data_IF_430059718122
#
_entry.id   IF_430059718122
#
_cell.length_a   1.000
_cell.length_b   1.000
_cell.length_c   1.000
_cell.angle_alpha   90.00
_cell.angle_beta   90.00
_cell.angle_gamma   90.00
#
_symmetry.space_group_name_H-M   'P 1'
#
loop_
_entity.id
_entity.type
_entity.pdbx_description
1 polymer ?
#
# COMPACT_ATOMS: atom_id res chain seq x y z
N UNK A 1 -4.72 -4.98 44.56
CA UNK A 1 -5.48 -3.24 43.73
C UNK A 1 -4.52 -3.38 42.45
N UNK A 2 -5.15 -3.85 41.36
CA UNK A 2 -4.32 -3.72 40.09
C UNK A 2 -4.50 -2.09 39.37
N UNK A 3 -2.78 -1.33 39.03
CA UNK A 3 -2.67 -0.16 38.85
C UNK A 3 -3.26 -0.05 37.36
N UNK A 4 -3.93 1.13 37.11
CA UNK A 4 -4.40 1.87 36.07
C UNK A 4 -3.26 1.86 35.06
N UNK A 5 -2.52 1.03 34.57
CA UNK A 5 -1.71 1.55 33.46
C UNK A 5 -2.09 2.21 32.15
N UNK A 6 -1.93 3.58 32.40
CA UNK A 6 -2.57 4.73 31.50
C UNK A 6 -1.45 4.12 29.91
N UNK A 7 -3.01 3.60 29.13
CA UNK A 7 -2.39 3.15 27.57
C UNK A 7 -2.07 5.10 27.33
N UNK A 8 -0.80 5.18 26.84
CA UNK A 8 -0.42 6.28 25.84
C UNK A 8 -1.13 5.70 24.88
N UNK A 9 -2.21 6.54 24.59
CA UNK A 9 -2.28 6.35 22.83
C UNK A 9 -1.22 7.01 22.07
N UNK A 10 -0.21 6.39 21.66
CA UNK A 10 0.88 6.68 20.75
C UNK A 10 0.25 7.00 19.25
N UNK A 11 -0.74 8.37 18.89
CA UNK A 11 -0.72 8.56 17.78
C UNK A 11 -0.23 7.33 16.51
N UNK A 12 -0.97 7.03 15.85
CA UNK A 12 -0.29 6.30 14.97
C UNK A 12 0.58 7.35 14.09
N UNK A 13 1.93 6.36 13.53
CA UNK A 13 3.56 7.34 13.27
C UNK A 13 3.21 7.67 12.12
N UNK A 14 2.09 7.35 11.10
CA UNK A 14 1.71 8.42 9.88
C UNK A 14 0.67 9.17 10.15
N UNK A 15 0.32 9.64 11.22
CA UNK A 15 -0.53 10.89 11.10
C UNK A 15 -0.29 11.93 10.50
N UNK A 16 1.53 12.43 10.69
CA UNK A 16 2.02 13.52 11.00
C UNK A 16 1.68 13.57 8.73
N UNK A 17 2.12 12.69 8.69
CA UNK A 17 2.27 11.97 7.27
C UNK A 17 1.21 12.43 6.33
N UNK A 18 -0.04 11.98 6.82
CA UNK A 18 -1.29 11.68 6.52
C UNK A 18 -1.92 13.18 6.58
N UNK A 19 -1.40 14.05 7.68
CA UNK A 19 -2.05 15.85 7.79
C UNK A 19 -1.38 16.31 6.68
N UNK A 20 -0.17 16.33 6.51
CA UNK A 20 0.68 16.76 5.20
C UNK A 20 -0.21 16.51 3.68
N UNK A 21 -0.26 15.08 3.40
CA UNK A 21 -0.90 15.07 2.40
C UNK A 21 -2.16 16.03 1.80
N UNK A 22 -2.81 15.60 3.25
CA UNK A 22 -4.29 16.27 3.37
C UNK A 22 -3.93 18.03 2.85
N UNK A 23 -3.31 18.82 3.56
CA UNK A 23 -3.29 19.83 3.60
C UNK A 23 -2.44 20.37 1.79
N UNK A 24 -2.00 19.54 1.41
CA UNK A 24 -1.37 19.51 -0.18
C UNK A 24 -2.60 19.92 -0.98
N UNK A 25 -3.34 18.35 -0.70
CA UNK A 25 -4.85 18.18 -1.76
C UNK A 25 -5.49 19.66 -1.30
N UNK A 26 -5.92 20.01 -0.32
CA UNK A 26 -6.76 21.15 -0.40
C UNK A 26 -5.91 22.22 -1.03
N UNK A 27 -4.88 22.72 -0.52
CA UNK A 27 -4.33 23.87 -1.45
C UNK A 27 -3.87 23.43 -3.11
N UNK A 28 -4.22 22.22 -3.36
CA UNK A 28 -3.94 21.87 -4.64
C UNK A 28 -5.78 21.82 -5.18
N UNK A 29 -6.84 21.71 -4.44
CA UNK A 29 -8.10 21.71 -4.48
C UNK A 29 -8.39 23.62 -5.07
N UNK A 30 -7.86 24.36 -4.00
CA UNK A 30 -8.15 25.49 -4.20
C UNK A 30 -7.34 26.57 -5.24
N UNK A 31 -5.96 26.20 -5.90
CA UNK A 31 -4.78 26.54 -7.43
C UNK A 31 -5.85 25.73 -8.35
N UNK A 32 -5.82 24.92 -8.44
CA UNK A 32 -6.30 24.07 -9.45
C UNK A 32 -7.65 22.86 -9.40
N UNK A 33 -8.66 23.21 -9.35
CA UNK A 33 -9.57 22.64 -8.97
C UNK A 33 -9.88 21.29 -10.23
N UNK A 34 -10.09 21.36 -11.09
CA UNK A 34 -9.69 20.56 -12.57
C UNK A 34 -8.34 19.45 -12.64
N UNK A 35 -7.53 19.96 -11.50
CA UNK A 35 -6.58 18.72 -11.53
C UNK A 35 -7.09 17.57 -10.33
N UNK A 36 -8.05 17.50 -9.96
CA UNK A 36 -8.43 16.76 -8.71
C UNK A 36 -9.36 15.93 -9.13
N UNK A 37 -9.59 15.84 -10.48
CA UNK A 37 -9.80 14.67 -11.33
C UNK A 37 -8.86 13.50 -11.96
N UNK A 38 -7.76 14.10 -12.12
CA UNK A 38 -6.67 13.91 -12.99
C UNK A 38 -5.82 13.00 -11.26
N UNK A 39 -5.32 13.40 -10.35
CA UNK A 39 -4.88 12.83 -9.12
C UNK A 39 -5.70 11.97 -8.36
N UNK A 40 -7.31 12.05 -8.07
CA UNK A 40 -8.09 10.98 -7.98
C UNK A 40 -8.07 9.64 -9.08
N UNK A 41 -8.13 9.88 -9.52
CA UNK A 41 -7.81 9.11 -11.26
C UNK A 41 -6.44 7.67 -10.91
N UNK A 42 -5.52 8.92 -10.86
CA UNK A 42 -4.20 8.13 -10.54
C UNK A 42 -4.48 7.28 -9.52
N UNK A 43 -4.55 7.85 -8.22
CA UNK A 43 -4.73 7.19 -7.20
C UNK A 43 -5.58 5.85 -7.13
N UNK A 44 -6.46 5.97 -7.73
CA UNK A 44 -7.53 4.80 -8.15
C UNK A 44 -7.18 3.82 -8.90
N UNK A 45 -6.18 4.12 -10.09
CA UNK A 45 -5.12 2.95 -10.68
C UNK A 45 -4.03 2.78 -9.72
N UNK A 46 -3.36 3.33 -8.64
CA UNK A 46 -2.58 3.12 -8.30
C UNK A 46 -3.07 1.79 -6.67
N UNK A 47 -4.76 2.03 -6.22
CA UNK A 47 -4.89 1.16 -5.55
C UNK A 47 -5.59 0.07 -5.90
N UNK A 48 -6.24 0.16 -7.42
CA UNK A 48 -6.85 -1.03 -7.95
C UNK A 48 -5.58 -2.08 -8.56
N UNK A 49 -4.72 -1.98 -8.76
CA UNK A 49 -2.98 -2.32 -9.11
C UNK A 49 -2.98 -2.58 -7.89
N UNK A 50 -2.67 -2.47 -6.53
CA UNK A 50 -2.23 -3.14 -5.61
C UNK A 50 -3.14 -3.98 -5.29
N UNK A 51 -4.54 -3.98 -5.10
CA UNK A 51 -5.36 -5.01 -5.00
C UNK A 51 -5.18 -6.07 -6.05
N UNK A 52 -5.27 -6.05 -7.55
CA UNK A 52 -5.22 -6.48 -8.60
C UNK A 52 -3.57 -7.57 -8.07
N UNK A 53 -2.63 -7.10 -8.06
CA UNK A 53 -0.98 -7.55 -7.25
C UNK A 53 -1.32 -9.00 -6.48
N UNK A 54 -2.27 -8.60 -5.53
CA UNK A 54 -2.27 -9.14 -3.92
C UNK A 54 -3.39 -10.45 -4.99
N UNK A 55 -4.19 -10.06 -5.24
CA UNK A 55 -5.17 -11.33 -5.89
C UNK A 55 -4.34 -11.95 -6.61
N UNK A 56 -3.73 -11.31 -7.49
CA UNK A 56 -2.67 -12.48 -8.70
C UNK A 56 -1.28 -12.90 -7.61
N UNK A 57 -1.02 -12.48 -7.30
CA UNK A 57 -0.22 -13.64 -5.81
C UNK A 57 -0.59 -14.34 -4.67
N UNK A 58 -2.36 -14.29 -4.75
CA UNK A 58 -2.94 -15.39 -3.67
C UNK A 58 -3.36 -16.43 -4.86
N UNK A 59 -3.63 -15.84 -6.27
CA UNK A 59 -4.17 -17.06 -7.21
C UNK A 59 -3.19 -17.90 -7.60
N UNK A 60 -1.69 -17.44 -7.94
CA UNK A 60 -1.16 -18.59 -8.09
C UNK A 60 0.42 -19.22 -7.22
N UNK A 61 -0.34 -18.61 -5.94
CA UNK A 61 1.21 -19.57 -5.10
C UNK A 61 0.11 -19.79 -3.85
N UNK A 62 -0.23 -21.11 -3.86
CA UNK A 62 -0.57 -22.58 -2.86
C UNK A 62 0.09 -21.67 -1.08
N UNK A 63 -0.19 -22.11 -0.13
CA UNK A 63 -0.19 -21.60 1.12
C UNK A 63 1.43 -22.08 1.92
N UNK A 64 1.54 -23.15 1.12
CA UNK A 64 2.98 -23.41 1.72
C UNK A 64 3.88 -22.52 1.03
N UNK A 65 4.02 -21.67 0.37
CA UNK A 65 4.45 -20.34 -0.42
C UNK A 65 4.84 -19.71 0.53
N UNK A 66 3.97 -18.82 1.20
CA UNK A 66 3.69 -18.17 1.96
C UNK A 66 5.14 -17.93 2.72
N UNK A 67 5.44 -16.26 3.45
CA UNK A 67 6.95 -15.97 3.61
C UNK A 67 6.59 -16.23 5.11
N UNK A 68 5.64 -16.72 5.83
CA UNK A 68 5.26 -17.02 7.37
C UNK A 68 5.31 -19.09 7.02
N UNK A 69 5.24 -19.45 5.85
CA UNK A 69 4.95 -21.15 6.25
C UNK A 69 6.65 -21.80 5.70
N UNK A 70 7.71 -20.31 4.57
CA UNK A 70 8.88 -21.20 4.63
C UNK A 70 10.17 -21.22 5.75
N UNK A 71 10.41 -22.26 5.79
CA UNK A 71 11.65 -22.55 6.58
C UNK A 71 13.42 -22.38 6.60
N UNK A 72 13.30 -21.73 4.80
CA UNK A 72 14.10 -21.43 4.28
C UNK A 72 14.40 -20.02 4.78
N UNK A 73 15.70 -19.52 4.88
CA UNK A 73 15.82 -17.84 4.52
C UNK A 73 15.85 -17.69 3.27
N UNK A 74 16.40 -17.99 2.34
CA UNK A 74 16.17 -17.86 0.90
C UNK A 74 15.03 -18.03 -0.06
N UNK A 75 14.32 -18.75 0.36
CA UNK A 75 12.73 -18.58 0.29
C UNK A 75 11.88 -18.35 1.26
N UNK A 76 12.03 -17.47 2.10
CA UNK A 76 11.30 -16.16 2.53
C UNK A 76 12.02 -15.10 2.03
N UNK A 77 12.68 -14.90 2.05
CA UNK A 77 13.66 -13.55 1.09
C UNK A 77 13.13 -13.42 -0.13
N UNK A 78 12.80 -14.68 -1.38
CA UNK A 78 12.30 -14.66 -2.49
C UNK A 78 10.63 -14.92 -2.43
N UNK A 79 10.21 -15.45 -1.63
CA UNK A 79 8.85 -14.98 -1.82
C UNK A 79 8.31 -13.43 -0.87
N UNK A 80 9.33 -12.52 -0.65
CA UNK A 80 8.94 -11.30 -0.81
C UNK A 80 9.38 -10.83 -1.36
N UNK A 81 10.20 -10.57 -2.40
CA UNK A 81 11.00 -10.02 -3.56
C UNK A 81 9.97 -10.52 -4.60
N UNK A 82 9.62 -11.62 -5.08
CA UNK A 82 8.36 -12.23 -5.91
C UNK A 82 6.96 -11.49 -5.67
N UNK A 83 6.43 -10.52 -4.35
CA UNK A 83 5.49 -10.17 -3.85
C UNK A 83 5.65 -9.02 -4.28
N UNK A 84 6.25 -8.21 -4.07
CA UNK A 84 6.84 -7.17 -3.98
C UNK A 84 6.79 -6.92 -5.49
N UNK A 85 7.76 -7.45 -6.36
CA UNK A 85 7.88 -7.62 -7.66
C UNK A 85 6.51 -7.40 -8.84
N UNK A 86 5.35 -8.83 -8.14
CA UNK A 86 3.68 -9.00 -8.97
C UNK A 86 3.33 -7.38 -8.81
N UNK A 87 3.35 -7.32 -7.21
CA UNK A 87 2.84 -5.79 -7.29
C UNK A 87 3.08 -4.44 -7.81
N UNK A 88 4.35 -4.68 -7.97
CA UNK A 88 4.77 -3.75 -9.00
C UNK A 88 5.02 -3.34 -10.46
N UNK A 89 4.63 -4.62 -10.76
CA UNK A 89 4.46 -4.98 -12.18
C UNK A 89 2.86 -4.62 -12.21
N UNK A 90 2.02 -4.86 -11.71
CA UNK A 90 0.26 -4.65 -11.51
C UNK A 90 0.34 -3.09 -11.93
N UNK A 91 1.02 -1.91 -10.69
CA UNK A 91 0.79 -0.49 -10.47
C UNK A 91 1.49 -0.14 -11.90
N UNK A 92 2.84 -0.09 -12.32
CA UNK A 92 3.53 -0.15 -13.36
C UNK A 92 2.40 -0.20 -14.85
N UNK A 93 2.17 -1.04 -14.82
CA UNK A 93 1.06 -1.59 -15.95
C UNK A 93 -0.23 -1.37 -16.21
N UNK A 94 -0.83 -1.02 -15.07
CA UNK A 94 -1.67 -0.05 -14.66
C UNK A 94 -1.73 1.54 -14.82
N UNK A 95 -0.49 1.70 -14.56
CA UNK A 95 -0.28 3.56 -14.49
C UNK A 95 0.38 3.88 -15.78
N UNK A 96 1.05 3.33 -16.45
CA UNK A 96 1.85 3.54 -17.72
C UNK A 96 0.84 2.90 -19.12
N UNK A 97 -0.10 2.18 -18.97
CA UNK A 97 -0.58 1.74 -19.87
C UNK A 97 -1.62 2.65 -20.48
N UNK A 98 -1.88 3.94 -19.68
CA UNK A 98 -3.13 4.97 -20.03
C UNK A 98 -2.19 6.44 -20.21
#
# INVERSE_FOLDING_TARGET
MPSQQSRRRRAPRMTSWTLVTLVLLIILAAIRPEQLQVVSYKLLLVTLGAVAGYWIDRSLFLVESRPHECIGFVTIVGAWIRRALIVLACILGLTLGL
#
